data_IF_984266725964
#
_entry.id   IF_984266725964
#
_cell.length_a   1.000
_cell.length_b   1.000
_cell.length_c   1.000
_cell.angle_alpha   90.00
_cell.angle_beta   90.00
_cell.angle_gamma   90.00
#
_symmetry.space_group_name_H-M   'P 1'
#
loop_
_entity.id
_entity.type
_entity.pdbx_description
1 polymer ?
#
# COMPACT_ATOMS: atom_id res chain seq x y z
N UNK A 1 3.98 -9.99 -20.51
CA UNK A 1 2.78 -9.26 -19.59
C UNK A 1 3.02 -7.99 -19.76
N UNK A 2 4.11 -7.42 -20.35
CA UNK A 2 4.01 -5.91 -20.66
C UNK A 2 2.54 -5.29 -21.29
N UNK A 3 2.06 -6.06 -22.05
CA UNK A 3 0.69 -5.72 -22.81
C UNK A 3 0.21 -5.44 -22.13
N UNK A 4 -0.46 -6.45 -21.15
CA UNK A 4 -1.34 -6.20 -20.13
C UNK A 4 -1.41 -5.55 -19.37
N UNK A 5 -0.53 -4.81 -18.90
CA UNK A 5 0.35 -3.85 -17.80
C UNK A 5 -0.53 -2.22 -19.11
N UNK A 6 0.05 -2.22 -19.76
CA UNK A 6 0.51 -0.93 -21.22
C UNK A 6 -1.04 -1.06 -21.03
N UNK A 7 -1.94 -2.14 -21.70
CA UNK A 7 -3.66 -2.06 -21.82
C UNK A 7 -4.32 -1.46 -20.27
N UNK A 8 -4.22 -1.92 -19.60
CA UNK A 8 -4.61 -1.66 -18.41
C UNK A 8 -4.65 -0.43 -17.88
N UNK A 9 -3.00 0.21 -18.57
CA UNK A 9 -2.75 1.30 -17.64
C UNK A 9 -3.77 2.66 -18.30
N UNK A 10 -3.72 2.34 -20.03
CA UNK A 10 -4.65 3.39 -21.16
C UNK A 10 -6.28 2.90 -20.37
N UNK A 11 -6.30 1.77 -20.27
CA UNK A 11 -7.82 1.59 -19.95
C UNK A 11 -8.51 2.65 -18.25
N UNK A 12 -7.53 2.58 -17.18
CA UNK A 12 -7.80 3.62 -16.32
C UNK A 12 -7.80 4.96 -16.28
N UNK A 13 -6.56 5.23 -16.93
CA UNK A 13 -6.18 6.78 -17.69
C UNK A 13 -7.72 7.59 -18.57
N UNK A 14 -8.41 6.39 -19.23
CA UNK A 14 -9.67 6.48 -19.89
C UNK A 14 -11.15 6.25 -19.11
N UNK A 15 -10.65 5.66 -18.58
CA UNK A 15 -11.91 5.62 -17.19
C UNK A 15 -11.85 6.67 -16.21
N UNK A 16 -11.15 7.43 -16.36
CA UNK A 16 -10.54 8.40 -15.08
C UNK A 16 -10.12 7.92 -13.80
N UNK A 17 -9.74 7.14 -13.58
CA UNK A 17 -9.44 6.43 -12.78
C UNK A 17 -7.58 7.11 -12.40
N UNK A 18 -7.29 7.62 -10.68
CA UNK A 18 -6.16 8.30 -10.18
C UNK A 18 -4.93 7.33 -10.80
N UNK A 19 -4.82 6.85 -12.07
CA UNK A 19 -3.54 5.83 -11.69
C UNK A 19 -2.37 7.09 -12.02
N UNK A 20 -1.46 6.82 -11.36
CA UNK A 20 -0.48 7.52 -10.87
C UNK A 20 1.14 6.70 -11.26
N UNK A 21 1.47 5.67 -11.81
CA UNK A 21 2.33 5.45 -12.31
C UNK A 21 2.13 3.37 -12.21
N UNK A 22 3.25 2.91 -12.79
CA UNK A 22 3.55 1.52 -13.27
C UNK A 22 4.88 0.77 -13.33
N UNK A 23 5.13 -0.20 -12.59
CA UNK A 23 6.49 -0.52 -12.61
C UNK A 23 6.49 -2.30 -12.71
N UNK A 24 7.61 -2.56 -13.55
CA UNK A 24 7.45 -4.45 -12.94
C UNK A 24 8.65 -4.40 -11.75
N UNK A 25 7.59 -5.72 -10.76
CA UNK A 25 8.54 -5.66 -9.61
C UNK A 25 9.37 -6.93 -10.08
N UNK A 26 9.85 -7.05 -8.71
CA UNK A 26 11.35 -8.30 -8.54
C UNK A 26 10.65 -9.58 -8.99
N UNK A 27 9.71 -10.37 -8.65
CA UNK A 27 9.54 -11.55 -9.07
C UNK A 27 8.81 -11.42 -10.92
N UNK A 28 9.52 -12.33 -11.77
CA UNK A 28 9.54 -12.24 -12.82
C UNK A 28 7.71 -12.42 -13.08
N UNK A 29 6.66 -12.11 -13.57
CA UNK A 29 5.82 -11.56 -13.87
C UNK A 29 4.99 -10.71 -12.88
N UNK A 30 5.29 -10.22 -12.00
CA UNK A 30 5.13 -9.72 -10.66
C UNK A 30 5.06 -8.32 -11.58
N UNK A 31 3.91 -7.45 -11.25
CA UNK A 31 4.13 -5.83 -11.54
C UNK A 31 3.04 -5.30 -10.32
N UNK A 32 3.53 -3.74 -10.02
CA UNK A 32 2.87 -2.96 -9.57
C UNK A 32 2.04 -1.81 -10.52
N UNK A 33 0.97 -0.91 -9.79
CA UNK A 33 0.56 -0.31 -10.33
C UNK A 33 -0.14 0.91 -9.11
N UNK A 34 0.01 2.42 -9.26
CA UNK A 34 -0.10 3.21 -8.32
C UNK A 34 -1.13 3.63 -8.53
N UNK A 35 -1.80 3.86 -7.31
CA UNK A 35 -3.36 4.70 -7.20
C UNK A 35 -3.42 6.06 -6.27
N UNK A 36 -3.61 7.23 -7.06
CA UNK A 36 -3.64 8.31 -5.73
C UNK A 36 -2.94 9.06 -6.43
N UNK A 37 -2.88 10.53 -5.35
CA UNK A 37 -3.23 10.68 -4.69
C UNK A 37 -5.09 10.93 -4.40
N UNK A 38 -5.56 10.48 -3.76
CA UNK A 38 -6.83 9.99 -3.22
C UNK A 38 -7.56 10.43 -2.10
N UNK A 39 -8.85 10.87 -1.89
CA UNK A 39 -9.06 12.00 -0.45
C UNK A 39 -10.35 11.10 -0.37
N UNK A 40 -10.49 10.42 1.29
CA UNK A 40 -10.87 9.61 2.22
C UNK A 40 -11.54 8.58 1.54
N UNK A 41 -12.82 8.27 0.86
CA UNK A 41 -13.60 6.84 0.40
C UNK A 41 -13.06 7.03 -1.23
N UNK A 42 -12.54 7.60 -1.72
CA UNK A 42 -12.39 7.72 -3.10
C UNK A 42 -11.37 6.81 -3.44
N UNK A 43 -9.91 6.30 -2.40
CA UNK A 43 -9.11 5.73 -2.65
C UNK A 43 -10.03 4.82 -2.80
N UNK A 44 -10.41 4.07 -2.22
CA UNK A 44 -11.37 2.82 -1.78
C UNK A 44 -11.83 2.53 -3.54
N UNK A 45 -12.67 3.47 -4.48
CA UNK A 45 -13.69 2.92 -5.40
C UNK A 45 -12.63 3.53 -6.02
N UNK A 46 -11.48 4.09 -6.65
CA UNK A 46 -10.51 3.94 -7.69
C UNK A 46 -10.02 3.08 -7.35
N UNK A 47 -9.15 1.70 -6.56
CA UNK A 47 -8.32 1.27 -6.10
C UNK A 47 -9.33 -0.31 -6.45
N UNK A 48 -10.70 -0.20 -6.14
CA UNK A 48 -11.67 -1.54 -6.61
C UNK A 48 -11.64 -1.67 -8.25
N UNK A 49 -11.94 -0.52 -9.21
CA UNK A 49 -12.31 -0.19 -10.30
C UNK A 49 -11.17 -0.46 -10.86
N UNK A 50 -9.89 0.04 -10.04
CA UNK A 50 -8.95 -0.60 -11.41
C UNK A 50 -8.47 -1.92 -10.83
N UNK A 51 -9.09 -2.92 -10.29
CA UNK A 51 -8.86 -4.13 -10.29
C UNK A 51 -9.43 -4.53 -10.61
N UNK A 52 -10.94 -4.43 -10.85
CA UNK A 52 -12.05 -4.60 -11.67
C UNK A 52 -11.33 -4.52 -13.29
N UNK A 53 -10.66 -3.78 -13.60
CA UNK A 53 -10.32 -3.49 -14.83
C UNK A 53 -9.27 -3.96 -15.16
N UNK A 54 -7.93 -4.66 -14.33
CA UNK A 54 -7.63 -5.20 -14.32
C UNK A 54 -7.68 -6.62 -15.14
N UNK A 55 -8.76 -7.00 -13.88
CA UNK A 55 -8.97 -8.45 -14.59
C UNK A 55 -10.19 -8.59 -15.75
N UNK A 56 -10.74 -7.65 -16.54
CA UNK A 56 -11.40 -7.60 -17.58
C UNK A 56 -10.13 -7.55 -18.74
N UNK A 57 -8.97 -6.48 -18.63
CA UNK A 57 -8.04 -6.80 -19.22
C UNK A 57 -7.42 -7.74 -19.31
N UNK A 58 -7.10 -8.45 -18.59
CA UNK A 58 -5.80 -9.91 -18.30
C UNK A 58 -6.85 -11.13 -19.12
N UNK A 59 -8.79 -10.92 -19.00
CA UNK A 59 -9.21 -11.56 -19.28
C UNK A 59 -9.32 -11.89 -20.83
N UNK A 60 -9.10 -10.73 -21.65
CA UNK A 60 -8.96 -10.49 -22.99
C UNK A 60 -7.42 -11.41 -23.57
N UNK A 61 -6.56 -11.58 -22.61
CA UNK A 61 -4.98 -11.91 -22.78
C UNK A 61 -5.22 -12.93 -22.40
N UNK A 62 -6.51 -13.79 -21.75
CA UNK A 62 -6.52 -15.15 -21.48
C UNK A 62 -5.80 -15.71 -20.12
N UNK A 63 -4.97 -14.78 -19.20
CA UNK A 63 -4.48 -14.68 -18.40
C UNK A 63 -5.09 -14.74 -16.99
N UNK A 64 -4.91 -14.88 -15.52
CA UNK A 64 -5.35 -15.04 -14.40
C UNK A 64 -4.58 -13.97 -13.70
N UNK A 65 -4.91 -12.85 -12.88
CA UNK A 65 -4.63 -12.20 -11.92
C UNK A 65 -5.15 -12.32 -10.67
N UNK A 66 -3.69 -12.56 -9.81
CA UNK A 66 -3.69 -13.30 -8.12
C UNK A 66 -3.52 -11.99 -7.66
N UNK A 67 -4.01 -11.73 -6.08
CA UNK A 67 -3.59 -10.57 -5.39
C UNK A 67 -3.41 -11.43 -3.92
N UNK A 68 -2.52 -12.87 -4.12
CA UNK A 68 -2.16 -13.54 -3.50
C UNK A 68 -1.11 -12.85 -2.36
N UNK A 69 -0.65 -12.52 -1.21
CA UNK A 69 0.22 -12.03 -0.64
C UNK A 69 1.27 -12.71 -1.00
N UNK A 70 1.61 -14.15 -1.11
CA UNK A 70 2.46 -14.70 -1.06
C UNK A 70 2.29 -15.41 -2.05
N UNK A 71 2.06 -15.93 -3.94
CA UNK A 71 2.04 -16.59 -4.67
C UNK A 71 2.71 -17.75 -5.04
N UNK A 72 3.95 -17.79 -4.64
CA UNK A 72 5.14 -18.53 -4.65
C UNK A 72 5.76 -19.04 -3.30
N UNK A 73 5.71 -19.60 -3.01
CA UNK A 73 6.67 -20.45 -1.48
C UNK A 73 8.02 -19.83 -2.00
N UNK A 74 8.79 -19.92 -0.78
CA UNK A 74 10.36 -19.79 -0.89
C UNK A 74 10.78 -18.50 -1.52
N UNK A 75 12.04 -18.66 -1.77
CA UNK A 75 13.07 -17.78 -1.79
C UNK A 75 12.36 -16.21 -2.98
N UNK A 76 11.07 -16.05 -3.44
CA UNK A 76 10.26 -15.60 -3.84
C UNK A 76 9.93 -14.65 -3.27
N UNK A 77 9.56 -13.03 -3.86
CA UNK A 77 9.11 -11.60 -3.09
C UNK A 77 7.56 -12.35 -3.02
N UNK A 78 7.27 -11.36 -1.98
CA UNK A 78 5.33 -11.17 -1.66
C UNK A 78 5.07 -10.11 -2.67
N UNK A 79 3.74 -9.99 -2.22
CA UNK A 79 3.07 -8.81 -3.62
C UNK A 79 2.44 -8.55 -1.89
N UNK A 80 2.57 -6.85 -1.66
CA UNK A 80 2.03 -5.99 -0.78
C UNK A 80 1.33 -5.08 -1.14
N UNK A 81 0.49 -4.35 -0.95
CA UNK A 81 -0.08 -2.66 -1.03
C UNK A 81 -0.20 -1.61 -0.20
N UNK A 82 1.32 -1.12 -0.24
CA UNK A 82 2.03 -0.28 0.38
C UNK A 82 0.75 1.39 0.23
N UNK A 83 0.44 1.94 1.55
CA UNK A 83 -0.13 2.48 1.73
C UNK A 83 0.26 4.08 1.61
N UNK A 84 0.03 4.84 0.94
CA UNK A 84 1.09 6.38 0.97
C UNK A 84 0.13 6.96 2.03
N UNK A 85 0.30 8.25 3.54
CA UNK A 85 -0.84 8.80 4.08
C UNK A 85 -0.94 9.84 4.82
N UNK A 86 -0.91 10.75 4.80
CA UNK A 86 -0.99 12.39 4.67
C UNK A 86 -2.73 13.25 5.39
N UNK A 87 -2.30 13.70 6.25
CA UNK A 87 -3.04 14.53 6.57
C UNK A 87 -2.95 16.07 6.31
N UNK A 88 -4.38 16.87 6.17
CA UNK A 88 -3.15 18.37 5.80
C UNK A 88 -2.00 18.96 6.91
N UNK A 89 -2.30 18.35 7.96
CA UNK A 89 -1.39 19.04 9.23
C UNK A 89 0.18 18.63 8.46
N UNK A 90 0.19 17.22 8.17
CA UNK A 90 1.15 16.74 7.87
C UNK A 90 2.02 17.30 6.61
N UNK A 91 1.52 17.44 5.81
CA UNK A 91 1.80 18.35 4.49
C UNK A 91 1.97 19.92 5.14
N UNK A 92 1.36 20.48 6.42
CA UNK A 92 2.28 21.69 6.27
C UNK A 92 3.77 22.02 6.93
N UNK A 93 3.89 23.07 7.57
CA UNK A 93 5.14 23.42 7.79
C UNK A 93 5.49 22.51 9.09
N UNK A 94 6.45 22.25 9.41
CA UNK A 94 6.36 21.32 10.95
C UNK A 94 5.81 20.18 10.81
N UNK A 95 5.37 19.57 9.72
CA UNK A 95 4.28 18.15 9.85
C UNK A 95 5.14 17.23 9.79
N UNK A 96 6.23 17.03 10.12
CA UNK A 96 6.99 15.80 10.76
C UNK A 96 7.12 15.51 12.12
N UNK A 97 6.60 16.31 13.10
CA UNK A 97 6.11 15.99 14.54
C UNK A 97 4.30 15.49 14.38
N UNK A 98 3.68 15.08 13.64
CA UNK A 98 2.32 15.02 13.26
C UNK A 98 2.49 13.82 13.05
N UNK A 99 3.51 13.08 12.14
CA UNK A 99 4.14 11.82 11.62
C UNK A 99 4.63 11.21 12.68
N UNK A 100 5.45 11.96 12.93
CA UNK A 100 6.09 11.00 14.29
C UNK A 100 4.87 10.82 15.92
N UNK A 101 4.31 11.46 15.73
CA UNK A 101 3.09 11.70 16.81
C UNK A 101 1.55 10.40 16.14
N UNK A 102 1.67 10.51 14.66
CA UNK A 102 0.43 9.37 14.24
C UNK A 102 1.40 7.57 14.27
N UNK A 103 3.10 7.36 14.40
CA UNK A 103 3.59 6.53 15.15
C UNK A 103 3.24 5.88 16.09
N UNK A 104 2.93 6.50 17.24
CA UNK A 104 2.84 5.86 18.37
C UNK A 104 1.15 5.48 18.47
N UNK A 105 0.59 6.21 17.70
CA UNK A 105 -1.14 5.47 17.64
C UNK A 105 -1.24 4.00 16.75
N UNK A 106 -0.11 4.48 15.70
CA UNK A 106 0.04 3.15 14.99
C UNK A 106 0.06 1.83 15.53
N UNK A 107 1.29 2.57 16.42
CA UNK A 107 2.35 1.22 17.19
C UNK A 107 1.17 0.62 17.99
N UNK A 108 0.56 1.24 19.03
CA UNK A 108 -0.46 0.55 20.16
C UNK A 108 -1.37 0.02 19.55
N UNK A 109 -2.25 0.34 18.26
CA UNK A 109 -3.13 -0.22 17.42
C UNK A 109 -2.47 -1.45 16.50
N UNK A 110 -1.56 -1.82 16.38
CA UNK A 110 -0.34 -2.75 15.17
C UNK A 110 -1.21 -4.18 15.16
N UNK A 111 -1.91 -4.85 16.01
CA UNK A 111 -2.55 -5.87 15.79
C UNK A 111 -3.90 -5.72 15.26
N UNK A 112 -4.56 -4.93 15.66
CA UNK A 112 -6.46 -4.52 15.36
C UNK A 112 -5.89 -3.99 13.79
N UNK A 113 -4.74 -3.67 13.15
CA UNK A 113 -4.02 -3.11 11.79
C UNK A 113 -4.06 -4.45 10.90
N UNK A 114 -3.15 -5.38 11.44
CA UNK A 114 -2.95 -6.58 11.22
C UNK A 114 -4.02 -7.42 11.12
N UNK A 115 -5.33 -7.37 11.80
CA UNK A 115 -6.25 -8.22 11.96
C UNK A 115 -7.12 -8.12 10.62
N UNK A 116 -6.90 -6.96 9.61
CA UNK A 116 -8.13 -5.96 8.57
C UNK A 116 -7.01 -5.88 7.55
N UNK A 117 -5.27 -6.01 7.49
CA UNK A 117 -4.71 -6.13 6.39
C UNK A 117 -4.25 -7.15 5.42
N UNK A 118 -5.59 -7.94 5.15
CA UNK A 118 -5.41 -9.09 4.25
C UNK A 118 -4.99 -10.79 4.81
N UNK A 119 -5.65 -11.28 4.22
CA UNK A 119 -5.48 -13.10 4.61
C UNK A 119 -4.40 -13.38 4.15
N UNK A 120 -4.04 -14.65 4.76
CA UNK A 120 -2.54 -14.77 4.57
C UNK A 120 -1.01 -14.07 4.36
N UNK A 121 -1.04 -12.67 5.22
CA UNK A 121 0.28 -12.18 5.65
C UNK A 121 1.43 -12.36 6.23
N UNK A 122 1.16 -13.30 6.96
CA UNK A 122 1.83 -14.11 7.65
C UNK A 122 2.85 -14.92 6.91
N UNK A 123 2.85 -15.62 5.71
CA UNK A 123 3.41 -15.78 4.83
C UNK A 123 4.52 -15.12 4.05
N UNK A 124 3.78 -13.56 3.84
CA UNK A 124 4.90 -12.32 3.81
C UNK A 124 5.20 -11.58 4.41
N UNK A 125 4.86 -11.37 5.66
CA UNK A 125 5.41 -10.42 6.82
C UNK A 125 6.51 -11.41 7.87
N UNK A 126 7.67 -11.76 6.70
CA UNK A 126 9.23 -12.51 7.88
C UNK A 126 9.67 -11.95 7.88
N UNK A 127 9.93 -10.56 8.12
CA UNK A 127 11.13 -10.06 8.25
C UNK A 127 12.75 -9.92 7.13
N UNK A 128 12.41 -11.09 6.01
CA UNK A 128 13.10 -11.12 4.76
C UNK A 128 12.09 -10.17 3.43
N UNK A 129 13.16 -10.17 2.75
CA UNK A 129 12.67 -9.72 1.13
C UNK A 129 12.10 -8.57 1.00
N UNK A 130 12.57 -7.60 2.31
CA UNK A 130 12.34 -5.90 2.27
C UNK A 130 10.88 -5.70 2.73
N UNK A 131 10.14 -6.99 3.55
CA UNK A 131 9.13 -6.88 4.68
C UNK A 131 9.19 -6.81 6.32
N UNK A 132 8.35 -5.95 7.21
CA UNK A 132 8.62 -6.07 8.21
C UNK A 132 8.32 -7.67 8.85
N UNK A 133 8.29 -7.46 10.21
CA UNK A 133 8.02 -8.80 11.06
C UNK A 133 6.52 -8.44 11.66
N UNK A 134 5.84 -9.74 11.15
CA UNK A 134 3.92 -9.20 11.55
C UNK A 134 3.85 -8.93 13.22
N UNK A 135 4.59 -9.64 13.95
CA UNK A 135 4.34 -9.08 15.49
C UNK A 135 5.12 -7.69 15.87
N UNK A 136 5.63 -7.23 15.06
CA UNK A 136 6.90 -6.40 15.40
C UNK A 136 6.84 -5.01 14.48
N UNK A 137 5.84 -4.26 15.25
CA UNK A 137 5.79 -2.81 14.65
C UNK A 137 7.05 -2.25 15.07
N UNK A 138 7.84 -1.92 13.43
CA UNK A 138 9.01 -0.71 13.38
C UNK A 138 8.76 0.36 12.54
N UNK A 139 9.29 2.02 12.54
CA UNK A 139 9.51 2.87 11.40
C UNK A 139 10.73 3.68 11.23
N UNK A 140 11.02 3.61 10.27
CA UNK A 140 12.54 4.73 10.28
C UNK A 140 12.19 5.06 8.86
N UNK A 141 13.32 6.53 8.40
CA UNK A 141 13.50 7.17 7.44
C UNK A 141 14.22 6.27 6.44
N UNK A 142 13.65 6.11 5.26
CA UNK A 142 14.29 5.56 4.25
C UNK A 142 14.72 4.19 4.37
N UNK A 143 13.66 3.14 5.61
CA UNK A 143 13.87 1.91 5.93
C UNK A 143 12.73 0.92 5.43
N UNK A 144 13.15 0.11 4.57
CA UNK A 144 12.84 -0.61 3.38
C UNK A 144 12.51 -2.23 4.11
N UNK A 145 12.88 -2.38 5.47
CA UNK A 145 13.02 -3.45 6.28
C UNK A 145 11.25 -3.23 7.29
N UNK A 146 11.36 -1.98 7.88
CA UNK A 146 10.23 -1.84 8.47
C UNK A 146 8.37 -1.83 8.81
N UNK A 147 8.18 -1.72 9.41
CA UNK A 147 6.78 -1.99 8.91
C UNK A 147 5.93 -0.55 8.61
N UNK A 148 6.40 0.94 8.80
CA UNK A 148 6.04 1.94 8.15
C UNK A 148 7.94 2.71 7.92
N UNK A 149 7.56 3.14 6.75
CA UNK A 149 8.27 3.35 5.64
C UNK A 149 8.82 5.43 6.03
N UNK A 150 8.92 6.23 6.16
CA UNK A 150 9.13 7.87 5.79
C UNK A 150 10.39 7.77 4.83
N UNK A 151 9.83 8.38 3.93
CA UNK A 151 10.10 8.71 2.53
C UNK A 151 11.86 9.59 3.22
N UNK A 152 12.84 9.46 2.25
CA UNK A 152 13.90 10.38 2.38
C UNK A 152 13.58 11.94 2.55
N UNK A 153 12.93 12.39 1.22
CA UNK A 153 12.31 13.40 0.91
C UNK A 153 11.66 14.48 1.97
N UNK A 154 10.85 13.37 2.41
CA UNK A 154 10.05 13.86 3.30
C UNK A 154 10.74 14.37 4.74
N UNK A 155 11.40 13.46 5.30
CA UNK A 155 12.45 13.52 6.61
C UNK A 155 13.10 14.87 6.70
N UNK A 156 13.76 15.42 5.15
CA UNK A 156 14.48 16.46 4.27
C UNK A 156 13.82 17.94 4.63
N UNK A 157 12.58 17.59 3.65
CA UNK A 157 11.55 18.98 3.97
C UNK A 157 10.59 19.52 5.34
N UNK A 158 11.01 17.99 6.49
CA UNK A 158 10.25 18.17 7.55
C UNK A 158 8.53 17.64 7.33
N UNK A 159 7.76 17.87 6.00
CA UNK A 159 6.64 17.85 5.68
C UNK A 159 6.20 16.54 4.71
N UNK A 160 5.12 15.74 4.62
CA UNK A 160 5.15 15.24 3.78
C UNK A 160 3.97 14.08 4.10
N UNK A 161 4.12 12.49 4.04
CA UNK A 161 3.52 11.91 4.02
C UNK A 161 4.49 10.50 4.23
N UNK A 162 3.52 9.64 5.33
CA UNK A 162 4.72 8.07 5.28
C UNK A 162 3.77 7.15 4.74
N UNK A 163 4.71 5.83 4.50
CA UNK A 163 4.15 4.66 3.95
C UNK A 163 3.80 3.65 5.22
N UNK A 164 2.33 2.90 5.11
CA UNK A 164 2.44 2.03 5.84
C UNK A 164 2.48 0.58 4.52
N UNK A 165 3.60 -0.20 4.87
CA UNK A 165 3.99 -1.49 4.06
C UNK A 165 3.03 -2.97 4.57
N UNK A 166 2.65 -2.83 5.96
CA UNK A 166 2.01 -4.15 6.48
C UNK A 166 0.89 -4.16 5.54
N UNK A 167 0.18 -3.76 4.80
CA UNK A 167 -1.30 -3.98 3.72
C UNK A 167 -0.89 -4.69 2.93
N UNK A 168 -1.44 -6.07 2.72
CA UNK A 168 -0.96 -7.36 1.71
C UNK A 168 -1.57 -6.68 0.17
N UNK A 169 -1.41 -7.68 -0.90
CA UNK A 169 -2.01 -7.49 -2.05
C UNK A 169 -3.37 -7.26 -2.16
N UNK A 170 -3.63 -8.38 -1.48
CA UNK A 170 -5.13 -8.61 -1.54
C UNK A 170 -6.27 -7.93 -0.64
N UNK A 171 -5.83 -7.00 -0.02
CA UNK A 171 -6.37 -6.27 1.25
C UNK A 171 -7.86 -5.06 0.95
N UNK A 172 -8.26 -5.11 1.74
CA UNK A 172 -9.74 -4.29 0.95
C UNK A 172 -9.68 -2.58 1.24
N UNK A 173 -9.03 -1.98 0.20
CA UNK A 173 -8.57 -0.81 0.30
C UNK A 173 -9.77 0.22 1.65
N UNK A 174 -11.00 -0.39 1.56
CA UNK A 174 -11.84 0.29 2.85
C UNK A 174 -11.84 0.06 4.18
N UNK A 175 -11.17 -0.64 3.84
CA UNK A 175 -10.65 -1.00 5.48
C UNK A 175 -9.65 -0.94 6.09
N UNK A 176 -8.69 -0.67 4.81
CA UNK A 176 -7.64 -0.25 5.28
C UNK A 176 -7.20 1.40 5.29
N UNK A 177 -8.21 2.12 4.66
CA UNK A 177 -8.25 3.46 4.77
C UNK A 177 -9.54 3.60 6.02
N UNK A 178 -10.08 3.17 6.42
CA UNK A 178 -10.95 3.19 7.43
C UNK A 178 -10.14 3.26 8.93
N UNK A 179 -9.69 2.37 8.75
CA UNK A 179 -8.91 1.95 10.23
C UNK A 179 -8.13 3.27 10.36
N UNK A 180 -7.11 3.04 9.38
CA UNK A 180 -6.18 4.34 9.38
C UNK A 180 -6.70 5.27 9.75
N UNK A 181 -7.44 5.99 9.23
CA UNK A 181 -8.50 7.30 9.67
C UNK A 181 -8.98 7.49 11.17
N UNK A 182 -9.65 6.15 11.00
CA UNK A 182 -9.61 5.14 12.93
C UNK A 182 -8.40 5.99 13.54
N UNK A 183 -7.66 4.93 13.36
CA UNK A 183 -6.55 5.46 14.70
C UNK A 183 -5.91 6.49 14.66
N UNK A 184 -5.71 7.67 13.30
CA UNK A 184 -4.83 8.38 13.61
C UNK A 184 -6.05 10.09 13.41
N UNK A 185 -7.10 10.08 13.59
CA UNK A 185 -8.24 10.91 13.78
C UNK A 185 -9.36 10.42 14.82
N UNK A 186 -9.35 8.96 14.68
CA UNK A 186 -10.36 8.93 15.82
C UNK A 186 -10.02 9.36 17.49
N UNK A 187 -11.19 10.03 17.95
CA UNK A 187 -10.84 10.28 19.34
C UNK A 187 -11.18 8.90 20.37
N UNK A 188 -9.92 8.40 21.48
CA UNK A 188 -10.25 7.23 21.99
C UNK A 188 -11.86 6.91 22.52
#
# INVERSE_FOLDING_TARGET
CRDIVEAHYRACLYAGIKISGINAEVMPSQWEYQVGPCDGIEMGDHLWMSRFLLHRVAEEFGVKISFDPKPIKGDWNGAGLHTNVSSASMRAEGGMKVIEAAMKKLEARHVEHIAVYGEGNEERLTGRHETGNIDKFSYGVADRGGSIRIPRQVAKDGKGYFEDRRPASNACPYQITGIIVETLMGGN
#
